data_IF_808814746289
#
_entry.id   IF_808814746289
#
_cell.length_a   1.000
_cell.length_b   1.000
_cell.length_c   1.000
_cell.angle_alpha   90.00
_cell.angle_beta   90.00
_cell.angle_gamma   90.00
#
_symmetry.space_group_name_H-M   'P 1'
#
loop_
_entity.id
_entity.type
_entity.pdbx_description
1 polymer ?
#
# COMPACT_ATOMS: atom_id res chain seq x y z
N UNK A 1 4.79 -5.81 21.09
CA UNK A 1 6.56 -5.68 21.08
C UNK A 1 6.76 -5.30 20.26
N UNK A 2 7.76 -3.92 19.01
CA UNK A 2 8.21 -4.08 17.93
C UNK A 2 9.43 -5.53 17.89
N UNK A 3 9.37 -6.25 17.16
CA UNK A 3 10.95 -6.76 17.13
C UNK A 3 11.83 -6.49 16.20
N UNK A 4 11.53 -6.10 15.00
CA UNK A 4 12.50 -5.32 13.75
C UNK A 4 12.15 -4.57 12.93
N UNK A 5 12.96 -3.30 12.56
CA UNK A 5 11.88 -3.07 11.61
C UNK A 5 12.35 -4.07 10.09
N UNK A 6 11.25 -3.54 9.16
CA UNK A 6 11.32 -4.62 8.07
C UNK A 6 11.60 -3.57 6.97
N UNK A 7 11.24 -2.48 6.71
CA UNK A 7 11.25 -1.47 5.45
C UNK A 7 11.02 -0.08 5.85
N UNK A 8 11.89 0.91 5.27
CA UNK A 8 11.81 2.23 4.99
C UNK A 8 11.56 3.16 3.72
N UNK A 9 10.33 2.79 3.80
CA UNK A 9 9.87 3.61 2.45
C UNK A 9 10.04 5.42 2.81
N UNK A 10 9.39 5.89 1.78
CA UNK A 10 9.42 7.15 1.55
C UNK A 10 8.52 8.37 2.88
N UNK A 11 7.48 7.72 2.78
CA UNK A 11 6.05 8.31 3.68
C UNK A 11 6.09 7.57 5.44
N UNK A 12 6.93 6.30 5.34
CA UNK A 12 6.54 5.08 6.72
C UNK A 12 7.95 3.84 7.01
N UNK A 13 8.12 3.84 8.01
CA UNK A 13 8.49 3.02 8.35
C UNK A 13 7.79 1.36 8.99
N UNK A 14 8.09 0.62 8.51
CA UNK A 14 7.08 -0.64 8.60
C UNK A 14 8.34 -1.71 9.80
N UNK A 15 7.19 -2.42 10.30
CA UNK A 15 8.00 -3.08 11.72
C UNK A 15 7.28 -4.25 11.44
N UNK A 16 8.01 -5.49 12.18
CA UNK A 16 7.52 -6.62 12.67
C UNK A 16 7.06 -6.42 13.87
N UNK A 17 6.31 -6.43 14.44
CA UNK A 17 5.97 -6.42 16.11
C UNK A 17 4.96 -7.85 16.54
N UNK A 18 4.68 -8.23 17.44
CA UNK A 18 4.04 -8.87 18.16
C UNK A 18 3.06 -7.91 19.33
N UNK A 19 1.79 -8.80 20.08
CA UNK A 19 1.80 -8.51 21.20
C UNK A 19 0.66 -9.78 21.87
N UNK A 20 0.55 -9.90 23.18
CA UNK A 20 -0.49 -11.09 23.71
C UNK A 20 -1.78 -10.33 23.86
N UNK A 21 -2.99 -11.05 23.40
CA UNK A 21 -4.34 -10.27 23.37
C UNK A 21 -4.83 -10.80 25.00
N UNK A 22 -6.16 -10.33 25.07
CA UNK A 22 -6.48 -10.88 26.63
C UNK A 22 -6.84 -12.03 26.85
N UNK A 23 -6.99 -12.67 25.54
CA UNK A 23 -6.99 -14.18 26.05
C UNK A 23 -5.70 -15.28 26.28
N UNK A 24 -4.65 -14.57 26.23
CA UNK A 24 -3.31 -15.17 26.41
C UNK A 24 -2.90 -15.51 24.84
N UNK A 25 -3.56 -15.15 23.59
CA UNK A 25 -2.67 -15.52 22.68
C UNK A 25 -1.88 -14.85 22.41
N UNK A 26 -0.78 -15.84 21.31
CA UNK A 26 0.79 -14.88 21.02
C UNK A 26 0.29 -13.98 19.73
N UNK A 27 -0.06 -13.01 19.13
CA UNK A 27 -0.39 -12.72 17.49
C UNK A 27 1.10 -12.23 16.89
N UNK A 28 1.03 -12.01 15.82
CA UNK A 28 2.16 -11.23 15.17
C UNK A 28 1.43 -10.47 14.46
N UNK A 29 1.81 -8.96 13.89
CA UNK A 29 1.46 -7.97 12.94
C UNK A 29 2.56 -6.94 12.73
N UNK A 30 2.38 -6.54 11.64
CA UNK A 30 2.91 -5.60 10.93
C UNK A 30 2.31 -4.29 11.25
N UNK A 31 2.97 -3.32 11.81
CA UNK A 31 3.11 -2.39 12.02
C UNK A 31 3.36 -0.92 11.05
N UNK A 32 2.67 -0.19 10.83
CA UNK A 32 3.30 0.71 9.64
C UNK A 32 3.50 2.36 10.40
N UNK A 33 4.70 2.87 10.10
CA UNK A 33 4.49 3.91 10.91
C UNK A 33 4.63 4.85 9.92
N UNK A 34 3.89 6.97 10.67
CA UNK A 34 3.73 7.80 9.24
C UNK A 34 5.30 8.16 9.88
N UNK A 35 6.29 7.98 8.98
CA UNK A 35 7.23 8.53 8.86
C UNK A 35 8.34 8.58 7.68
N UNK A 36 7.61 10.35 7.42
CA UNK A 36 8.46 11.35 5.72
C UNK A 36 9.43 11.44 5.98
N UNK A 37 10.12 10.41 5.23
CA UNK A 37 11.75 10.82 4.96
C UNK A 37 12.07 11.75 4.84
N UNK A 38 11.69 12.28 3.69
CA UNK A 38 11.76 14.15 2.94
C UNK A 38 11.63 15.20 4.35
N UNK A 39 11.10 14.72 5.87
CA UNK A 39 10.97 15.95 6.81
C UNK A 39 11.98 16.05 7.95
N UNK A 40 12.30 17.10 8.16
CA UNK A 40 13.55 16.76 9.33
C UNK A 40 12.42 16.63 10.89
N UNK A 41 12.36 15.32 11.69
CA UNK A 41 11.93 15.03 12.07
C UNK A 41 12.95 14.82 13.47
N UNK A 42 12.95 14.75 14.58
CA UNK A 42 13.66 13.92 15.92
C UNK A 42 12.38 13.25 16.65
N UNK A 43 13.63 12.36 17.20
CA UNK A 43 12.59 11.24 18.33
C UNK A 43 13.20 11.63 19.59
N UNK A 44 12.23 11.60 20.51
CA UNK A 44 12.74 11.45 21.92
C UNK A 44 13.14 10.16 22.44
N UNK A 45 13.51 10.35 23.72
CA UNK A 45 13.74 8.94 23.99
C UNK A 45 12.67 8.23 24.33
N UNK A 46 11.61 8.36 24.61
CA UNK A 46 9.83 7.74 25.07
C UNK A 46 9.78 7.26 23.83
N UNK A 47 10.11 7.72 22.37
CA UNK A 47 9.68 7.68 21.39
C UNK A 47 8.67 8.45 20.47
N UNK A 48 8.44 9.56 21.07
CA UNK A 48 7.50 10.76 20.54
C UNK A 48 8.39 11.71 19.30
N UNK A 49 7.51 11.65 18.18
CA UNK A 49 8.16 12.02 17.31
C UNK A 49 7.93 13.13 17.21
N UNK A 50 8.55 14.83 16.85
CA UNK A 50 8.19 15.98 16.97
C UNK A 50 9.04 16.69 15.10
N UNK A 51 8.02 16.76 14.51
CA UNK A 51 8.91 17.90 13.62
C UNK A 51 9.41 19.40 13.34
N UNK A 52 10.22 19.52 12.92
CA UNK A 52 10.73 20.82 12.90
C UNK A 52 9.57 22.12 12.48
N UNK A 53 9.93 23.00 13.06
CA UNK A 53 8.89 24.40 13.01
C UNK A 53 8.30 24.19 11.39
N UNK A 54 9.32 24.04 10.25
CA UNK A 54 9.03 24.84 9.14
C UNK A 54 8.40 22.72 8.74
N UNK A 55 8.06 21.50 9.04
CA UNK A 55 7.61 20.67 8.21
C UNK A 55 6.45 20.36 9.26
N UNK A 56 5.70 20.85 10.30
CA UNK A 56 5.14 20.52 10.86
C UNK A 56 3.67 20.39 9.93
N UNK A 57 3.30 21.65 9.27
CA UNK A 57 2.23 21.48 8.34
C UNK A 57 2.27 19.88 7.13
N UNK A 58 3.34 19.72 6.92
CA UNK A 58 3.75 18.47 6.05
C UNK A 58 3.38 17.55 6.92
N UNK A 59 3.95 17.35 7.56
CA UNK A 59 3.72 15.93 8.95
C UNK A 59 1.88 15.61 8.95
N UNK A 60 1.44 16.77 9.33
CA UNK A 60 -0.15 16.83 9.61
C UNK A 60 -0.58 16.11 8.75
N UNK A 61 -0.58 17.02 7.66
CA UNK A 61 -0.27 16.42 5.97
C UNK A 61 -0.72 14.85 5.63
N UNK A 62 0.70 14.47 5.98
CA UNK A 62 1.47 12.84 5.79
C UNK A 62 0.15 11.73 7.18
N UNK A 63 0.31 12.51 7.82
CA UNK A 63 -0.53 11.56 9.07
C UNK A 63 -2.09 11.56 8.33
N UNK A 64 -2.81 12.65 7.43
CA UNK A 64 -4.14 12.53 7.22
C UNK A 64 -3.88 11.39 6.48
N UNK A 65 -3.06 11.64 5.33
CA UNK A 65 -2.91 10.79 4.30
C UNK A 65 -3.09 9.29 4.52
N UNK A 66 -2.02 9.18 5.65
CA UNK A 66 -2.08 7.68 6.28
C UNK A 66 -3.53 7.23 7.11
N UNK A 67 -4.66 8.16 7.13
CA UNK A 67 -5.36 7.91 8.01
C UNK A 67 -6.57 7.47 6.33
N UNK A 68 -6.80 8.57 5.27
CA UNK A 68 -7.52 7.88 4.44
C UNK A 68 -7.05 6.80 4.08
N UNK A 69 -6.06 6.75 3.46
CA UNK A 69 -5.32 5.00 2.88
C UNK A 69 -5.98 4.07 4.21
N UNK A 70 -5.65 4.08 5.02
CA UNK A 70 -6.46 3.01 5.94
C UNK A 70 -7.89 2.84 5.85
N UNK A 71 -8.46 4.07 5.95
CA UNK A 71 -10.19 4.00 5.79
C UNK A 71 -10.80 3.59 4.61
N UNK A 72 -9.72 3.63 3.36
CA UNK A 72 -10.53 3.12 2.04
C UNK A 72 -9.98 1.67 1.78
N UNK A 73 -8.34 1.75 2.43
CA UNK A 73 -8.56 -0.35 2.67
C UNK A 73 -9.69 -0.81 3.60
N UNK A 74 -10.08 -0.10 4.84
CA UNK A 74 -11.37 -0.84 5.27
C UNK A 74 -12.49 -0.19 4.84
N UNK A 75 -12.95 -0.07 3.26
CA UNK A 75 -13.51 -0.12 2.87
C UNK A 75 -13.84 -0.82 2.04
N UNK A 76 -12.71 -0.81 1.23
CA UNK A 76 -12.58 -1.90 0.33
C UNK A 76 -12.40 -3.24 0.60
N UNK A 77 -11.93 -3.28 1.90
CA UNK A 77 -12.05 -5.15 2.32
C UNK A 77 -13.27 -5.37 3.26
N UNK A 78 -14.15 -4.47 2.95
CA UNK A 78 -16.06 -4.47 3.12
C UNK A 78 -16.24 -4.93 1.98
N UNK A 79 -16.08 -5.14 1.02
CA UNK A 79 -16.63 -5.59 0.00
C UNK A 79 -16.98 -6.58 -0.46
N UNK A 80 -17.89 -7.31 -1.01
CA UNK A 80 -17.82 -9.05 -1.73
C UNK A 80 -16.88 -9.20 -2.15
N UNK A 81 -16.30 -10.24 -1.83
CA UNK A 81 -15.06 -10.61 -3.19
C UNK A 81 -13.48 -10.03 -2.59
N UNK A 82 -13.14 -8.79 -2.25
CA UNK A 82 -12.32 -8.46 -1.92
C UNK A 82 -11.29 -8.57 -0.73
N UNK A 83 -12.02 -9.02 -0.01
CA UNK A 83 -11.05 -9.39 1.34
C UNK A 83 -10.58 -10.53 1.04
N UNK A 84 -10.37 -11.54 0.24
CA UNK A 84 -9.37 -12.33 -0.36
C UNK A 84 -8.56 -12.33 -1.28
N UNK A 85 -8.29 -10.59 -1.71
CA UNK A 85 -7.55 -10.04 -2.50
C UNK A 85 -6.71 -8.72 -2.07
N UNK A 86 -7.01 -8.45 -1.06
CA UNK A 86 -6.72 -7.79 -0.30
C UNK A 86 -6.45 -7.79 1.15
N UNK A 87 -5.23 -7.13 1.54
CA UNK A 87 -4.57 -7.64 2.93
C UNK A 87 -4.80 -6.30 3.77
N UNK A 88 -5.62 -7.25 4.91
CA UNK A 88 -6.27 -6.71 6.02
C UNK A 88 -5.19 -5.74 6.91
N UNK A 89 -6.17 -4.30 7.00
CA UNK A 89 -5.10 -3.42 8.10
C UNK A 89 -6.53 -4.31 9.75
N UNK A 90 -5.97 -4.42 10.58
CA UNK A 90 -6.79 -4.30 11.81
C UNK A 90 -7.23 -2.54 12.50
N UNK A 91 -6.05 -2.35 12.50
CA UNK A 91 -6.45 -1.21 13.59
C UNK A 91 -5.72 -0.14 13.11
N UNK A 92 -6.21 1.35 13.79
CA UNK A 92 -5.31 2.11 13.56
C UNK A 92 -5.20 3.36 15.06
N UNK A 93 -3.69 3.78 15.46
CA UNK A 93 -3.60 4.44 16.55
C UNK A 93 -2.85 5.61 16.30
N UNK A 94 -3.23 7.00 17.57
CA UNK A 94 -2.62 8.08 17.18
C UNK A 94 -1.80 8.25 18.37
N UNK A 95 -0.52 7.91 18.54
CA UNK A 95 0.38 7.98 19.70
C UNK A 95 1.65 8.32 19.50
N UNK A 96 2.59 8.63 20.55
CA UNK A 96 3.98 9.45 19.57
C UNK A 96 3.95 10.57 19.23
N UNK A 97 3.26 11.30 18.64
CA UNK A 97 2.95 12.17 18.05
C UNK A 97 3.13 11.67 16.65
N UNK A 98 2.90 10.43 16.03
CA UNK A 98 2.64 10.30 14.98
C UNK A 98 0.80 9.10 14.65
N UNK A 99 1.28 8.41 13.79
CA UNK A 99 -0.07 7.39 13.43
C UNK A 99 0.53 6.12 12.67
N UNK A 100 -0.04 5.37 13.70
CA UNK A 100 0.57 3.91 13.33
C UNK A 100 -0.74 2.73 12.66
N UNK A 101 -0.25 2.33 11.51
CA UNK A 101 -1.74 1.46 11.12
C UNK A 101 -1.29 0.21 11.88
N UNK A 102 -2.06 -1.02 12.22
CA UNK A 102 -1.76 -2.09 12.77
C UNK A 102 -2.37 -3.13 11.64
N UNK A 103 -1.69 -3.91 11.00
CA UNK A 103 -2.06 -5.03 9.69
C UNK A 103 -1.97 -6.30 10.29
N UNK A 104 -2.73 -7.57 10.30
CA UNK A 104 -2.88 -9.02 10.50
C UNK A 104 -1.56 -9.35 9.50
N UNK A 105 -0.56 -9.91 10.57
CA UNK A 105 0.21 -10.50 9.69
C UNK A 105 0.18 -11.40 9.04
N UNK A 106 0.88 -11.86 7.49
CA UNK A 106 0.27 -12.77 6.49
C UNK A 106 1.64 -13.40 6.04
N UNK A 107 1.26 -14.45 6.37
CA UNK A 107 2.17 -15.33 6.11
C UNK A 107 2.24 -16.11 4.77
N UNK A 108 3.42 -15.41 4.37
CA UNK A 108 3.69 -15.39 2.56
C UNK A 108 4.67 -14.52 2.05
N UNK A 109 5.15 -14.86 0.73
CA UNK A 109 6.16 -14.53 0.24
C UNK A 109 5.68 -13.31 -1.12
N UNK A 110 6.80 -11.98 -1.04
CA UNK A 110 6.41 -10.98 -1.99
C UNK A 110 6.48 -11.93 -3.12
N UNK A 111 6.19 -10.70 -4.63
CA UNK A 111 6.71 -11.45 -5.69
C UNK A 111 8.32 -10.91 -5.99
N UNK A 112 8.80 -10.15 -5.63
CA UNK A 112 10.30 -9.81 -5.22
C UNK A 112 10.94 -11.10 -4.64
N UNK A 113 10.37 -11.77 -3.72
CA UNK A 113 11.05 -12.98 -2.79
C UNK A 113 10.78 -14.42 -4.00
N UNK A 114 10.04 -14.02 -4.90
CA UNK A 114 9.68 -15.50 -6.08
C UNK A 114 11.30 -15.59 -6.81
N UNK A 115 12.02 -14.14 -6.81
CA UNK A 115 12.88 -14.12 -8.23
C UNK A 115 13.60 -15.43 -7.98
N UNK A 116 13.98 -15.95 -8.60
CA UNK A 116 14.28 -17.57 -9.74
C UNK A 116 13.28 -18.53 -9.49
N UNK A 117 11.83 -18.55 -9.14
CA UNK A 117 11.26 -19.40 -9.91
C UNK A 117 10.91 -19.93 -10.89
N UNK A 118 10.22 -20.45 -11.33
CA UNK A 118 9.81 -21.03 -12.46
C UNK A 118 9.55 -19.91 -13.25
N UNK A 119 9.23 -19.68 -14.78
CA UNK A 119 8.78 -18.81 -15.36
C UNK A 119 6.84 -19.18 -15.57
N UNK A 120 6.59 -20.53 -15.34
CA UNK A 120 5.47 -21.22 -15.49
C UNK A 120 4.60 -20.63 -13.80
N UNK A 121 4.94 -20.04 -12.50
CA UNK A 121 5.26 -19.62 -11.21
C UNK A 121 4.36 -18.13 -11.46
N UNK A 122 5.75 -17.59 -11.75
CA UNK A 122 5.61 -15.56 -12.10
C UNK A 122 4.45 -15.75 -12.83
N UNK A 123 4.40 -16.27 -13.78
CA UNK A 123 3.03 -16.24 -14.92
C UNK A 123 1.23 -16.51 -14.09
N UNK A 124 1.33 -17.72 -13.30
CA UNK A 124 0.22 -18.06 -12.46
C UNK A 124 0.07 -17.27 -11.37
N UNK A 125 1.11 -16.32 -10.56
CA UNK A 125 1.04 -15.20 -9.47
C UNK A 125 0.73 -13.97 -9.75
N UNK A 126 1.33 -13.78 -11.66
CA UNK A 126 0.16 -12.73 -12.32
C UNK A 126 -1.05 -12.69 -12.55
N UNK A 127 -1.73 -13.98 -12.92
CA UNK A 127 -2.69 -13.85 -13.17
C UNK A 127 -3.49 -13.88 -11.85
N UNK A 128 -3.21 -14.22 -10.91
CA UNK A 128 -3.55 -14.03 -9.58
C UNK A 128 -4.00 -12.56 -9.41
N UNK A 129 -2.97 -12.14 -9.69
CA UNK A 129 -2.49 -10.12 -9.34
C UNK A 129 -3.13 -9.65 -10.32
N UNK A 130 -3.79 -10.29 -11.72
CA UNK A 130 -4.89 -9.76 -12.96
C UNK A 130 -6.15 -9.96 -11.93
N UNK A 131 -6.58 -10.88 -11.19
CA UNK A 131 -7.66 -11.07 -10.52
C UNK A 131 -7.89 -10.33 -9.50
N UNK A 132 -6.85 -9.99 -8.85
CA UNK A 132 -6.96 -9.04 -7.94
C UNK A 132 -7.39 -7.57 -8.50
N UNK A 133 -6.52 -7.03 -9.35
CA UNK A 133 -6.89 -5.58 -9.73
C UNK A 133 -8.06 -5.96 -10.51
N UNK A 134 -8.95 -6.89 -11.16
CA UNK A 134 -10.10 -6.71 -12.16
C UNK A 134 -11.39 -6.41 -10.30
N UNK A 135 -10.96 -7.39 -9.62
CA UNK A 135 -12.05 -7.08 -8.83
C UNK A 135 -11.77 -5.50 -7.83
N UNK A 136 -10.74 -4.95 -8.04
CA UNK A 136 -10.82 -3.34 -7.25
C UNK A 136 -11.17 -2.83 -8.31
N UNK A 137 -11.03 -3.10 -9.78
CA UNK A 137 -11.30 -1.80 -10.71
C UNK A 137 -13.11 -2.10 -10.52
N UNK A 138 -13.91 -3.53 -10.77
CA UNK A 138 -14.98 -3.60 -10.71
C UNK A 138 -15.96 -3.18 -9.51
N UNK A 139 -15.04 -2.76 -8.41
CA UNK A 139 -15.62 -2.04 -7.12
C UNK A 139 -15.64 -0.78 -7.46
N UNK A 140 -15.02 -0.18 -8.51
CA UNK A 140 -14.62 1.39 -8.87
C UNK A 140 -13.61 1.76 -8.17
N UNK A 141 -12.36 1.49 -8.34
CA UNK A 141 -11.09 2.06 -8.01
C UNK A 141 -9.86 1.72 -8.88
N UNK A 142 -9.09 2.50 -8.60
CA UNK A 142 -7.79 1.96 -9.59
C UNK A 142 -6.66 1.60 -8.75
N UNK A 143 -5.86 1.28 -8.59
CA UNK A 143 -5.06 0.78 -7.79
C UNK A 143 -3.49 1.58 -7.36
N UNK A 144 -2.94 1.62 -8.92
CA UNK A 144 -2.14 3.10 -9.65
C UNK A 144 -0.53 2.47 -8.86
N UNK A 145 -0.31 1.83 -8.40
CA UNK A 145 1.20 1.17 -7.71
C UNK A 145 1.40 0.13 -7.77
N UNK A 146 1.28 -0.78 -8.85
CA UNK A 146 1.66 -2.35 -8.71
C UNK A 146 3.19 -2.41 -8.81
N UNK A 147 3.21 -3.49 -7.82
CA UNK A 147 5.09 -3.34 -8.10
C UNK A 147 5.45 -5.12 -7.51
N UNK A 148 6.27 -5.83 -7.71
CA UNK A 148 6.29 -6.80 -7.14
C UNK A 148 6.48 -7.07 -5.44
N UNK A 149 6.92 -5.67 -5.18
CA UNK A 149 7.08 -5.56 -3.51
C UNK A 149 5.67 -5.64 -2.79
N UNK A 150 4.71 -5.26 -3.95
CA UNK A 150 2.97 -4.95 -3.21
C UNK A 150 2.39 -6.14 -3.47
N UNK A 151 2.81 -7.29 -4.39
CA UNK A 151 1.98 -8.37 -4.67
C UNK A 151 2.30 -9.47 -3.98
N UNK A 152 1.64 -10.09 -2.83
CA UNK A 152 1.82 -11.06 -1.93
C UNK A 152 1.09 -12.45 -2.04
N UNK A 153 2.18 -13.25 -2.01
CA UNK A 153 1.25 -15.23 -2.57
C UNK A 153 1.30 -15.22 -0.63
N UNK A 154 0.49 -16.08 -0.45
CA UNK A 154 0.40 -16.64 0.93
C UNK A 154 0.77 -18.24 1.00
N UNK A 155 1.32 -18.52 1.99
CA UNK A 155 2.17 -19.96 1.91
C UNK A 155 1.05 -21.22 1.44
N UNK A 156 1.85 -21.73 0.51
CA UNK A 156 0.93 -23.28 0.49
C UNK A 156 0.25 -22.95 -1.17
N UNK A 157 -0.03 -21.74 -1.42
CA UNK A 157 -0.72 -21.79 -2.94
C UNK A 157 -0.49 -19.99 -3.69
N UNK A 158 0.24 -20.49 -4.69
CA UNK A 158 0.39 -19.89 -5.80
C UNK A 158 -0.79 -19.12 -6.37
N UNK A 159 -2.09 -19.41 -6.47
CA UNK A 159 -3.20 -18.74 -7.05
C UNK A 159 -3.66 -18.03 -6.05
N UNK A 160 -3.44 -17.92 -4.57
CA UNK A 160 -3.71 -16.64 -3.63
C UNK A 160 -2.82 -15.87 -3.09
N UNK A 161 -3.37 -14.80 -4.12
CA UNK A 161 -2.25 -13.54 -4.38
C UNK A 161 -3.16 -12.64 -3.78
N UNK A 162 -3.17 -11.53 -3.07
CA UNK A 162 -3.18 -10.52 -2.39
C UNK A 162 -2.26 -9.69 -2.67
N UNK A 163 -3.04 -8.35 -3.12
CA UNK A 163 -2.19 -6.98 -2.57
C UNK A 163 -2.24 -6.22 -2.03
N UNK A 164 -1.73 -5.12 -1.44
CA UNK A 164 -1.41 -4.34 -0.11
C UNK A 164 -0.72 -3.29 -0.73
N UNK A 165 -0.75 -2.21 0.36
CA UNK A 165 0.15 -0.87 0.21
C UNK A 165 -0.75 -0.39 -0.66
N UNK A 166 -2.26 0.38 -0.20
CA UNK A 166 -3.18 0.89 -1.03
C UNK A 166 -3.05 2.95 -0.90
N UNK A 167 -1.73 2.76 -0.94
CA UNK A 167 -1.23 4.77 -0.53
C UNK A 167 -1.75 5.09 -1.78
N UNK A 168 -1.85 4.71 -2.87
CA UNK A 168 -2.09 5.26 -3.75
C UNK A 168 -3.33 5.13 -4.43
N UNK A 169 -4.40 4.51 -3.82
CA UNK A 169 -5.57 4.19 -4.34
C UNK A 169 -6.33 5.19 -4.90
N UNK A 170 -6.84 5.38 -5.45
CA UNK A 170 -7.84 6.32 -6.17
C UNK A 170 -9.47 5.57 -6.57
N UNK A 171 -10.31 6.20 -5.42
CA UNK A 171 -11.52 5.93 -6.59
C UNK A 171 -11.87 6.53 -7.73
N UNK A 172 -12.77 5.68 -8.43
CA UNK A 172 -13.26 6.63 -10.02
C UNK A 172 -14.12 7.82 -9.88
N UNK A 173 -14.77 8.12 -8.70
CA UNK A 173 -15.58 9.29 -8.23
C UNK A 173 -14.52 10.19 -7.86
N UNK A 174 -13.91 10.01 -6.83
CA UNK A 174 -12.77 10.90 -6.86
C UNK A 174 -12.08 11.29 -7.62
N UNK A 175 -11.52 10.64 -8.83
CA UNK A 175 -10.80 11.38 -10.08
C UNK A 175 -11.60 11.71 -10.51
N UNK A 176 -13.17 11.40 -11.07
CA UNK A 176 -14.00 12.18 -12.18
C UNK A 176 -14.34 13.57 -11.10
N UNK A 177 -14.25 14.06 -10.31
CA UNK A 177 -14.53 14.96 -9.19
C UNK A 177 -13.75 16.03 -9.28
N UNK A 178 -12.18 15.37 -9.41
CA UNK A 178 -10.94 16.43 -9.27
C UNK A 178 -10.95 16.87 -11.11
N UNK A 179 -11.03 16.00 -12.25
CA UNK A 179 -10.86 16.37 -13.61
C UNK A 179 -12.14 17.20 -13.36
N UNK A 180 -13.23 17.15 -12.94
CA UNK A 180 -14.57 18.02 -13.02
C UNK A 180 -14.08 19.56 -12.96
N UNK A 181 -13.79 19.54 -11.66
CA UNK A 181 -13.01 20.77 -11.00
C UNK A 181 -11.95 21.06 -11.50
N UNK A 182 -11.26 20.87 -12.77
CA UNK A 182 -10.00 21.15 -13.26
C UNK A 182 -8.86 21.70 -12.24
N UNK A 183 -9.26 20.64 -10.95
CA UNK A 183 -7.89 20.38 -10.13
C UNK A 183 -7.76 19.06 -10.13
N UNK A 184 -6.87 18.23 -11.07
CA UNK A 184 -6.13 16.99 -11.04
C UNK A 184 -4.85 17.30 -10.06
N UNK A 185 -4.82 18.22 -9.97
CA UNK A 185 -3.37 18.40 -8.17
C UNK A 185 -3.43 17.99 -7.45
N UNK A 186 -5.08 18.44 -7.29
CA UNK A 186 -5.24 17.60 -5.70
C UNK A 186 -5.08 16.07 -5.77
N UNK A 187 -5.37 15.28 -6.90
CA UNK A 187 -4.63 13.88 -6.21
C UNK A 187 -3.42 13.42 -7.08
N UNK A 188 -2.81 13.75 -5.63
CA UNK A 188 -1.19 13.40 -5.19
C UNK A 188 -1.40 11.80 -5.71
N UNK A 189 -0.93 11.01 -6.80
CA UNK A 189 -0.92 9.70 -7.00
C UNK A 189 0.67 9.44 -6.77
N UNK A 190 1.40 9.11 -5.78
CA UNK A 190 2.52 8.11 -5.65
C UNK A 190 2.71 7.35 -6.75
N UNK A 191 3.87 7.36 -7.45
CA UNK A 191 4.21 5.96 -8.22
C UNK A 191 5.65 5.60 -8.01
N UNK A 192 5.67 4.20 -8.65
CA UNK A 192 7.11 3.94 -8.82
C UNK A 192 7.68 3.60 -9.95
N UNK A 193 8.85 4.33 -9.86
CA UNK A 193 9.87 4.64 -10.96
C UNK A 193 10.23 2.68 -11.61
N UNK A 194 9.54 2.50 -13.21
CA UNK A 194 9.86 1.11 -13.60
C UNK A 194 8.82 0.51 -14.14
N UNK A 195 7.86 0.94 -13.16
CA UNK A 195 6.22 0.40 -13.14
C UNK A 195 5.49 1.18 -13.78
N UNK A 196 5.67 2.60 -13.15
CA UNK A 196 4.23 3.43 -13.50
C UNK A 196 4.51 3.33 -15.03
N UNK A 197 3.15 3.34 -15.35
CA UNK A 197 2.75 4.17 -16.90
C UNK A 197 2.94 5.03 -17.22
N UNK A 198 2.91 5.70 -18.39
CA UNK A 198 3.36 6.66 -19.00
C UNK A 198 2.92 7.99 -18.38
N UNK A 199 1.41 8.11 -18.55
CA UNK A 199 0.56 8.96 -17.68
C UNK A 199 0.71 9.65 -16.27
N UNK A 200 1.11 8.76 -15.76
CA UNK A 200 1.71 8.49 -14.40
C UNK A 200 3.01 9.63 -14.33
N UNK A 201 3.67 9.21 -14.89
CA UNK A 201 5.15 9.65 -14.80
C UNK A 201 5.30 10.71 -15.63
N UNK A 202 4.75 11.71 -16.71
CA UNK A 202 4.49 13.02 -17.38
C UNK A 202 3.25 13.77 -16.43
N UNK A 203 2.75 13.41 -15.39
CA UNK A 203 1.46 14.12 -15.02
C UNK A 203 0.24 14.51 -15.63
N UNK A 204 0.03 13.44 -16.70
CA UNK A 204 -0.93 13.35 -17.59
C UNK A 204 -2.08 12.83 -16.71
N UNK A 205 -2.60 13.45 -15.58
CA UNK A 205 -3.68 12.92 -14.80
C UNK A 205 -4.99 12.37 -15.60
N UNK A 206 -5.28 12.90 -16.16
CA UNK A 206 -6.59 12.85 -16.72
C UNK A 206 -6.56 11.71 -17.93
N UNK A 207 -5.59 11.21 -18.10
CA UNK A 207 -5.35 9.86 -18.92
C UNK A 207 -5.10 8.84 -18.34
N UNK A 208 -5.29 8.56 -16.93
CA UNK A 208 -5.26 7.70 -16.22
C UNK A 208 -6.80 6.50 -16.34
N UNK A 209 -6.63 5.72 -15.91
CA UNK A 209 -7.30 4.43 -15.95
C UNK A 209 -7.23 3.35 -15.58
N UNK A 210 -7.81 2.09 -15.82
CA UNK A 210 -7.84 0.72 -15.44
C UNK A 210 -6.76 -0.11 -16.51
N UNK A 211 -6.00 0.78 -18.01
CA UNK A 211 -4.98 0.80 -18.08
C UNK A 211 -3.59 0.84 -17.63
N UNK A 212 -3.77 2.16 -16.86
CA UNK A 212 -2.06 2.32 -16.26
C UNK A 212 -2.25 1.12 -14.92
N UNK A 213 -2.89 0.12 -14.47
CA UNK A 213 -3.01 -0.67 -13.77
C UNK A 213 -2.10 -2.05 -14.60
N UNK A 214 -3.00 -2.05 -15.68
CA UNK A 214 -2.44 -3.43 -16.55
C UNK A 214 -1.20 -2.73 -17.01
N UNK A 215 -0.72 -1.50 -17.31
CA UNK A 215 1.14 -1.37 -17.90
C UNK A 215 2.05 -1.37 -16.54
N UNK A 216 1.37 -1.29 -15.35
CA UNK A 216 2.27 -1.99 -14.61
C UNK A 216 1.92 -3.63 -14.23
N UNK A 217 1.13 -4.21 -14.41
CA UNK A 217 1.08 -5.79 -14.51
C UNK A 217 2.29 -6.14 -15.77
N UNK A 218 1.89 -5.59 -16.86
CA UNK A 218 3.01 -5.89 -17.68
C UNK A 218 4.39 -5.52 -17.39
N UNK A 219 4.79 -4.09 -16.74
CA UNK A 219 6.54 -4.24 -16.43
C UNK A 219 6.57 -5.05 -15.29
N UNK A 220 5.42 -5.59 -14.45
CA UNK A 220 5.98 -6.83 -13.24
C UNK A 220 6.14 -7.77 -13.89
N UNK A 221 5.87 -8.49 -14.97
CA UNK A 221 5.80 -9.29 -15.81
C UNK A 221 7.58 -9.51 -16.57
N UNK A 222 7.99 -8.11 -17.21
CA UNK A 222 9.12 -7.92 -17.58
C UNK A 222 10.05 -8.37 -16.55
N UNK A 223 9.69 -7.86 -15.41
CA UNK A 223 10.47 -7.99 -13.76
C UNK A 223 10.78 -9.60 -14.00
N UNK A 224 10.23 -10.15 -14.06
CA UNK A 224 10.29 -11.66 -13.68
C UNK A 224 10.61 -12.69 -14.87
N UNK A 225 10.81 -11.80 -16.43
CA UNK A 225 11.68 -12.09 -17.40
C UNK A 225 13.18 -12.17 -17.55
#
# INVERSE_FOLDING_TARGET
TIRRELARGCSCIVYDASYTDNLGNYKLVRIKECYPYALKMTRDEDGTLHPSADDGKAFDAAKKRLIAAYQKNNALFSLDGLANVIANTSDIYEANGTVYIVSVYMNGRTFTEHQGDTLHDCVSLLIGAAKALRHIHNAGYLYLDLKPDNILTLEGSLDLVQLFDFDSIISTEEFEKAIQNNNPSELRISYTKGYASLEQQTGKLRQLGKHSDIYSLGAVLFYAL
#
